data_IF_357827475464
#
_entry.id   IF_357827475464
#
_cell.length_a   1.000
_cell.length_b   1.000
_cell.length_c   1.000
_cell.angle_alpha   90.00
_cell.angle_beta   90.00
_cell.angle_gamma   90.00
#
_symmetry.space_group_name_H-M   'P 1'
#
loop_
_entity.id
_entity.type
_entity.pdbx_description
1 polymer ?
#
# COMPACT_ATOMS: atom_id res chain seq x y z
N UNK A 1 29.81 22.12 11.94
CA UNK A 1 28.69 22.66 12.60
C UNK A 1 27.49 22.58 12.17
N UNK A 2 27.05 21.42 12.34
CA UNK A 2 26.39 20.57 13.49
C UNK A 2 25.78 21.80 14.41
N UNK A 3 24.37 21.90 13.97
CA UNK A 3 23.12 22.07 14.32
C UNK A 3 22.11 20.83 14.42
N UNK A 4 22.40 20.13 15.68
CA UNK A 4 21.90 19.59 16.82
C UNK A 4 20.19 18.89 15.95
N UNK A 5 20.68 17.44 15.58
CA UNK A 5 19.89 16.39 15.86
C UNK A 5 19.85 16.26 17.17
N UNK A 6 19.31 16.33 18.17
CA UNK A 6 18.95 16.18 19.41
C UNK A 6 17.39 16.45 19.31
N UNK A 7 17.16 15.19 19.00
CA UNK A 7 14.76 15.73 19.41
C UNK A 7 15.07 14.66 20.20
N UNK A 8 14.75 15.26 22.05
CA UNK A 8 15.18 14.11 22.80
C UNK A 8 13.64 14.39 23.56
N UNK A 9 12.84 13.06 23.83
CA UNK A 9 11.37 13.56 24.61
C UNK A 9 10.31 12.31 24.15
N UNK A 10 9.76 11.95 24.84
CA UNK A 10 8.76 10.77 23.91
C UNK A 10 7.52 11.77 23.40
N UNK A 11 7.77 12.87 22.84
CA UNK A 11 6.98 13.32 22.24
C UNK A 11 7.99 13.73 20.96
N UNK A 12 9.02 13.39 20.60
CA UNK A 12 9.64 13.53 19.53
C UNK A 12 9.32 12.88 18.96
N UNK A 13 9.74 11.59 18.75
CA UNK A 13 9.04 10.58 18.38
C UNK A 13 7.86 10.61 16.83
N UNK A 14 7.00 10.88 17.61
CA UNK A 14 5.70 11.19 16.97
C UNK A 14 6.09 12.26 15.95
N UNK A 15 6.76 13.07 15.71
CA UNK A 15 7.02 14.33 14.98
C UNK A 15 7.81 14.15 14.22
N UNK A 16 8.59 12.55 13.67
CA UNK A 16 10.11 12.52 13.14
C UNK A 16 9.55 12.29 11.47
N UNK A 17 7.97 11.93 11.82
CA UNK A 17 7.52 11.92 9.82
C UNK A 17 6.49 13.42 9.07
N UNK A 18 6.88 14.22 10.50
CA UNK A 18 6.06 15.84 10.08
C UNK A 18 6.87 16.45 8.96
N UNK A 19 6.57 16.97 7.80
CA UNK A 19 6.98 18.12 7.18
C UNK A 19 6.32 19.41 7.41
N UNK A 20 7.10 20.63 8.04
CA UNK A 20 7.06 21.80 8.08
C UNK A 20 6.93 22.74 7.32
N UNK A 21 5.72 23.33 7.22
CA UNK A 21 5.53 24.41 6.43
C UNK A 21 5.00 23.75 4.72
N UNK A 22 4.07 22.41 4.62
CA UNK A 22 3.54 21.77 3.43
C UNK A 22 2.47 22.49 3.61
N UNK A 23 1.56 22.97 2.77
CA UNK A 23 0.37 23.06 2.37
C UNK A 23 -0.46 21.59 1.81
N UNK A 24 -1.50 20.89 2.39
CA UNK A 24 -1.91 19.43 2.07
C UNK A 24 -3.03 20.03 1.36
N UNK A 25 -3.24 19.94 -0.06
CA UNK A 25 -3.64 20.01 -1.33
C UNK A 25 -4.97 19.07 -1.08
N UNK A 26 -5.69 18.37 -0.03
CA UNK A 26 -6.69 17.74 0.08
C UNK A 26 -8.57 18.82 0.61
N UNK A 27 -9.36 17.97 0.37
CA UNK A 27 -10.66 18.70 0.23
C UNK A 27 -10.39 19.12 2.10
N UNK A 28 -10.96 19.72 2.78
CA UNK A 28 -11.46 19.85 4.13
C UNK A 28 -12.71 18.42 4.19
N UNK A 29 -11.77 17.75 5.16
CA UNK A 29 -12.87 16.40 5.53
C UNK A 29 -12.65 14.95 4.77
N UNK A 30 -12.01 15.24 4.16
CA UNK A 30 -11.17 14.32 3.25
C UNK A 30 -10.71 12.90 4.10
N UNK A 31 -10.93 11.48 3.50
CA UNK A 31 -10.48 10.48 4.71
C UNK A 31 -9.09 10.19 4.59
N UNK A 32 -7.81 10.98 3.10
CA UNK A 32 -6.68 10.45 3.10
C UNK A 32 -5.59 10.94 4.29
N UNK A 33 -6.69 12.55 5.37
CA UNK A 33 -6.38 13.35 6.52
C UNK A 33 -5.88 11.91 7.42
N UNK A 34 -6.44 11.12 7.74
CA UNK A 34 -6.88 10.25 8.90
C UNK A 34 -5.77 9.09 8.80
N UNK A 35 -5.81 8.84 7.12
CA UNK A 35 -4.70 7.67 6.67
C UNK A 35 -3.21 7.99 6.66
N UNK A 36 -2.81 9.35 6.43
CA UNK A 36 -2.02 10.23 6.76
C UNK A 36 -1.19 10.25 8.05
N UNK A 37 -2.12 10.70 9.41
CA UNK A 37 -2.34 10.60 10.27
C UNK A 37 -1.76 9.14 11.02
N UNK A 38 -2.53 7.96 10.61
CA UNK A 38 -2.17 6.76 10.58
C UNK A 38 -1.14 6.15 10.58
N UNK A 39 -0.23 6.22 9.28
CA UNK A 39 0.96 5.92 8.90
C UNK A 39 1.99 6.59 9.57
N UNK A 40 1.57 8.22 9.76
CA UNK A 40 2.63 8.82 10.55
C UNK A 40 2.81 7.87 12.08
N UNK A 41 1.48 7.83 12.38
CA UNK A 41 1.41 7.07 13.77
C UNK A 41 2.57 5.61 13.94
N UNK A 42 1.73 4.75 12.64
CA UNK A 42 2.06 3.43 12.71
C UNK A 42 3.72 3.46 12.60
N UNK A 43 4.45 4.22 11.45
CA UNK A 43 5.75 4.46 11.19
C UNK A 43 6.76 4.89 12.40
N UNK A 44 6.32 5.60 13.11
CA UNK A 44 6.80 5.90 14.81
C UNK A 44 7.17 5.28 15.53
N UNK A 45 5.77 4.31 15.86
CA UNK A 45 5.66 3.04 16.77
C UNK A 45 6.60 2.23 16.48
N UNK A 46 6.78 1.88 14.70
CA UNK A 46 7.87 1.21 14.63
C UNK A 46 9.21 1.16 14.56
N UNK A 47 9.50 1.91 15.09
CA UNK A 47 10.95 3.41 15.45
C UNK A 47 11.87 3.39 13.82
N UNK A 48 10.90 3.11 12.39
CA UNK A 48 10.99 3.39 11.25
C UNK A 48 12.13 4.55 10.72
N UNK A 49 13.37 4.73 10.65
CA UNK A 49 13.76 5.95 10.30
C UNK A 49 13.70 6.14 8.76
N UNK A 50 13.21 7.71 8.56
CA UNK A 50 12.70 8.63 7.61
C UNK A 50 13.70 7.90 5.98
N UNK A 51 15.43 7.88 6.75
CA UNK A 51 16.11 7.49 5.49
C UNK A 51 16.23 6.50 4.94
N UNK A 52 15.18 5.51 5.28
CA UNK A 52 15.26 3.75 5.25
C UNK A 52 13.95 3.42 4.72
N UNK A 53 12.88 4.57 5.02
CA UNK A 53 11.23 4.82 4.11
C UNK A 53 11.86 5.05 2.92
N UNK A 54 11.18 4.26 2.32
CA UNK A 54 10.82 5.07 0.61
C UNK A 54 9.01 4.31 0.28
N UNK A 55 8.54 5.72 -0.01
CA UNK A 55 6.86 5.56 -0.51
C UNK A 55 6.89 5.82 -1.78
N UNK A 56 6.04 5.06 -2.62
CA UNK A 56 6.20 4.92 -4.28
C UNK A 56 4.80 4.75 -4.39
N UNK A 57 4.54 5.78 -5.53
CA UNK A 57 3.25 6.40 -5.50
C UNK A 57 2.72 6.55 -7.03
N UNK A 58 1.63 6.41 -7.74
CA UNK A 58 0.79 6.46 -9.03
C UNK A 58 0.71 7.88 -8.85
N UNK A 59 -0.82 7.87 -9.74
CA UNK A 59 -1.48 9.47 -10.34
C UNK A 59 -2.67 9.34 -9.17
N UNK A 60 -2.79 10.10 -8.23
CA UNK A 60 -4.49 10.33 -7.86
C UNK A 60 -4.53 11.38 -6.48
N UNK A 61 -5.59 11.67 -5.55
CA UNK A 61 -5.77 12.47 -4.42
C UNK A 61 -4.57 11.64 -3.40
N UNK A 62 -4.88 10.23 -3.28
CA UNK A 62 -3.64 9.54 -2.89
C UNK A 62 -2.47 9.38 -2.66
N UNK A 63 -2.37 9.49 -4.04
CA UNK A 63 -0.76 9.45 -4.52
C UNK A 63 0.45 10.49 -4.29
N UNK A 64 -0.80 11.44 -3.26
CA UNK A 64 0.13 12.93 -2.73
C UNK A 64 0.14 12.60 -1.55
N UNK A 65 0.15 11.48 -0.86
CA UNK A 65 0.84 11.11 0.49
C UNK A 65 2.25 11.07 0.63
N UNK A 66 2.95 11.18 -0.12
CA UNK A 66 4.30 10.83 0.08
C UNK A 66 5.01 12.49 -0.01
N UNK A 67 3.98 13.24 -0.86
CA UNK A 67 4.29 15.06 -0.49
C UNK A 67 4.48 15.65 0.92
N UNK A 68 3.23 14.53 1.61
CA UNK A 68 3.12 15.41 2.98
C UNK A 68 3.34 14.56 4.57
N UNK A 69 4.52 13.96 4.04
CA UNK A 69 5.50 13.21 4.92
C UNK A 69 7.12 12.98 4.31
N UNK A 70 7.57 12.99 5.88
CA UNK A 70 9.48 12.85 5.93
C UNK A 70 9.57 11.67 5.72
N UNK A 71 10.10 11.27 3.81
CA UNK A 71 10.34 9.75 3.54
C UNK A 71 11.42 10.56 2.52
N UNK A 72 11.73 9.00 1.54
CA UNK A 72 12.19 9.00 0.50
C UNK A 72 10.97 8.64 -0.45
N UNK A 73 11.19 9.42 -1.67
CA UNK A 73 9.73 9.03 -2.77
C UNK A 73 9.53 9.05 -3.91
N UNK A 74 9.33 7.85 -4.76
CA UNK A 74 9.29 8.03 -6.16
C UNK A 74 7.58 8.49 -6.86
N UNK A 75 7.11 9.40 -7.01
CA UNK A 75 6.04 9.83 -7.64
C UNK A 75 5.90 9.07 -9.07
N UNK A 76 5.58 8.11 -9.28
CA UNK A 76 5.91 7.50 -10.72
C UNK A 76 4.24 7.97 -11.96
N UNK A 77 4.01 6.97 -12.73
CA UNK A 77 3.03 6.94 -13.56
C UNK A 77 1.96 6.34 -12.82
N UNK A 78 0.42 6.65 -13.39
CA UNK A 78 -0.57 5.99 -13.00
C UNK A 78 -0.64 4.62 -13.38
N UNK A 79 -0.80 3.95 -11.97
CA UNK A 79 -1.15 2.35 -12.33
C UNK A 79 0.25 1.30 -12.37
N UNK A 80 1.40 2.39 -12.55
CA UNK A 80 2.55 1.89 -12.13
C UNK A 80 3.67 2.03 -10.96
N UNK A 81 2.76 2.68 -9.95
CA UNK A 81 3.43 2.27 -8.23
C UNK A 81 4.40 0.95 -7.95
N UNK A 82 3.18 0.23 -8.03
CA UNK A 82 4.35 -1.58 -8.19
C UNK A 82 5.53 -1.99 -8.69
N UNK A 83 5.18 -1.77 -9.83
CA UNK A 83 6.37 -2.43 -10.51
C UNK A 83 7.68 -1.53 -9.84
N UNK A 84 7.82 -0.42 -10.00
CA UNK A 84 8.96 0.37 -8.99
C UNK A 84 9.26 -0.12 -7.54
N UNK A 85 8.41 0.19 -7.34
CA UNK A 85 8.32 -0.59 -5.59
C UNK A 85 9.10 -1.60 -5.45
N UNK A 86 8.52 -2.65 -6.08
CA UNK A 86 9.08 -4.03 -6.42
C UNK A 86 10.40 -3.63 -6.67
N UNK A 87 11.09 -3.12 -7.86
CA UNK A 87 12.12 -2.54 -8.39
C UNK A 87 13.29 -2.10 -7.22
N UNK A 88 12.96 -1.09 -6.18
CA UNK A 88 12.80 -1.03 -5.52
C UNK A 88 13.74 -1.64 -4.31
N UNK A 89 12.65 -2.33 -3.92
CA UNK A 89 12.75 -3.28 -2.98
C UNK A 89 13.71 -4.85 -3.70
N UNK A 90 13.74 -4.82 -4.41
CA UNK A 90 15.07 -6.06 -5.15
C UNK A 90 16.23 -5.25 -5.76
N UNK A 91 16.18 -3.99 -5.12
CA UNK A 91 17.58 -3.71 -5.44
C UNK A 91 18.72 -3.33 -4.13
N UNK A 92 17.88 -2.79 -3.28
CA UNK A 92 17.74 -2.56 -2.05
C UNK A 92 16.91 -3.27 -0.84
N UNK A 93 17.21 -4.94 -0.47
CA UNK A 93 16.56 -5.37 0.24
C UNK A 93 16.73 -4.72 1.90
N UNK A 94 17.68 -3.43 2.29
CA UNK A 94 17.58 -3.33 3.37
C UNK A 94 16.23 -1.84 3.82
N UNK A 95 15.79 -1.66 2.54
CA UNK A 95 14.26 -0.37 2.64
C UNK A 95 12.95 -1.18 2.57
N UNK A 96 12.66 -0.16 4.30
CA UNK A 96 11.35 -0.23 4.04
C UNK A 96 10.51 0.30 2.61
N UNK A 97 9.63 -0.50 2.39
CA UNK A 97 9.05 -0.14 0.91
C UNK A 97 7.44 -0.07 1.08
N UNK A 98 7.21 1.15 0.67
CA UNK A 98 5.46 0.91 0.99
C UNK A 98 5.11 1.75 -0.69
N UNK A 99 3.96 1.26 -1.62
CA UNK A 99 3.31 1.47 -2.58
C UNK A 99 1.75 1.69 -1.91
N UNK A 100 1.49 3.20 -2.58
CA UNK A 100 0.52 3.95 -1.85
C UNK A 100 -0.16 4.40 -2.78
N UNK A 101 -1.35 4.59 -2.95
CA UNK A 101 -2.60 4.64 -4.03
C UNK A 101 -3.62 4.99 -4.20
N UNK A 102 -4.50 5.31 -4.81
CA UNK A 102 -6.08 5.27 -5.13
C UNK A 102 -6.12 3.94 -5.52
N UNK A 103 -8.13 3.56 -5.32
CA UNK A 103 -8.66 2.27 -5.77
C UNK A 103 -8.29 2.24 -7.34
N UNK A 104 -8.39 3.47 -7.90
CA UNK A 104 -8.70 3.39 -9.51
C UNK A 104 -7.05 3.27 -10.11
N UNK A 105 -6.49 3.55 -9.15
CA UNK A 105 -4.94 3.43 -9.58
C UNK A 105 -4.29 2.28 -9.71
N UNK A 106 -4.66 1.32 -8.49
CA UNK A 106 -4.27 0.12 -7.85
C UNK A 106 -4.65 -0.70 -8.64
N UNK A 107 -6.26 -0.66 -8.36
CA UNK A 107 -7.01 -2.22 -8.82
C UNK A 107 -7.34 -1.68 -10.17
N UNK A 108 -7.68 -0.18 -11.38
CA UNK A 108 -8.02 0.00 -12.44
C UNK A 108 -6.78 0.05 -12.92
N UNK A 109 -6.07 0.89 -13.61
CA UNK A 109 -5.11 0.27 -14.69
C UNK A 109 -3.83 0.02 -14.08
N UNK A 110 -3.58 0.19 -12.91
CA UNK A 110 -2.20 -1.01 -11.96
C UNK A 110 -2.58 -2.91 -11.60
N UNK A 111 -3.95 -3.18 -12.21
CA UNK A 111 -4.80 -4.20 -11.68
C UNK A 111 -3.33 -5.28 -12.14
N UNK A 112 -3.42 -4.99 -13.53
CA UNK A 112 -2.43 -6.45 -13.66
C UNK A 112 -1.02 -6.44 -13.10
N UNK A 113 -0.97 -5.51 -12.33
CA UNK A 113 0.76 -5.26 -11.63
C UNK A 113 0.42 -5.69 -10.11
N UNK A 114 -0.88 -5.66 -9.59
CA UNK A 114 -1.71 -6.01 -8.10
C UNK A 114 -0.98 -7.25 -8.31
N UNK A 115 -2.00 -7.86 -9.31
CA UNK A 115 -2.09 -9.95 -9.71
C UNK A 115 -0.67 -10.06 -9.53
N UNK A 116 0.74 -9.61 -10.36
CA UNK A 116 1.39 -9.94 -10.27
C UNK A 116 2.57 -9.28 -9.09
N UNK A 117 2.22 -8.88 -8.60
CA UNK A 117 2.88 -8.29 -7.22
C UNK A 117 2.63 -9.38 -6.03
N UNK A 118 1.10 -9.96 -6.08
CA UNK A 118 0.80 -10.45 -4.82
C UNK A 118 1.60 -12.14 -5.49
N UNK A 119 1.81 -12.28 -6.49
CA UNK A 119 2.26 -13.73 -7.20
C UNK A 119 3.86 -14.17 -7.36
N UNK A 120 4.83 -12.52 -6.95
CA UNK A 120 5.98 -12.82 -6.84
C UNK A 120 6.40 -12.37 -5.36
N UNK A 121 5.26 -11.61 -4.55
CA UNK A 121 5.22 -11.79 -3.16
C UNK A 121 6.58 -10.97 -2.78
N UNK A 122 7.00 -9.70 -3.48
CA UNK A 122 7.98 -8.84 -2.73
C UNK A 122 7.48 -8.21 -1.68
N UNK A 123 8.71 -7.92 -1.02
CA UNK A 123 8.33 -7.89 0.74
C UNK A 123 8.16 -6.43 0.72
N UNK A 124 6.61 -5.66 0.32
CA UNK A 124 6.51 -4.21 0.24
C UNK A 124 5.21 -4.27 0.90
N UNK A 125 4.35 -3.31 1.52
CA UNK A 125 3.65 -2.97 1.89
C UNK A 125 2.55 -2.09 0.45
N UNK A 126 1.58 -2.36 0.49
CA UNK A 126 0.33 -1.65 -0.90
C UNK A 126 -0.72 -1.20 0.49
N UNK A 127 -0.62 -0.04 0.06
CA UNK A 127 -1.96 0.98 0.87
C UNK A 127 -2.81 1.16 0.03
N UNK A 128 -4.20 0.86 -0.46
CA UNK A 128 -5.18 1.52 -1.04
C UNK A 128 -6.04 2.19 -0.73
N UNK A 129 -6.08 3.57 -0.92
CA UNK A 129 -7.09 4.18 -0.70
C UNK A 129 -8.58 4.64 -1.42
N UNK A 130 -9.50 3.22 -0.98
CA UNK A 130 -10.80 3.11 -1.44
C UNK A 130 -11.59 4.17 -0.82
N UNK A 131 -11.82 5.25 -2.04
CA UNK A 131 -13.12 6.36 -1.62
C UNK A 131 -14.29 5.66 -3.14
N UNK A 132 -14.29 4.46 -3.55
CA UNK A 132 -15.03 4.00 -4.59
C UNK A 132 -15.05 5.26 -5.56
N UNK A 133 -14.20 6.14 -6.19
CA UNK A 133 -14.58 7.08 -7.23
C UNK A 133 -12.95 7.72 -7.78
N UNK A 134 -12.83 8.44 -8.34
CA UNK A 134 -11.58 8.86 -9.11
C UNK A 134 -12.00 10.43 -8.90
N UNK A 135 -11.41 10.36 -7.71
CA UNK A 135 -11.51 12.00 -7.02
C UNK A 135 -10.73 12.85 -7.72
N UNK A 136 -8.90 12.66 -8.34
CA UNK A 136 -8.68 13.54 -8.68
C UNK A 136 -9.11 14.44 -10.40
N UNK A 137 -10.17 13.35 -10.81
CA UNK A 137 -10.20 13.70 -12.31
C UNK A 137 -11.59 14.47 -12.22
N UNK A 138 -12.48 14.68 -11.37
CA UNK A 138 -13.91 15.17 -10.65
C UNK A 138 -14.83 14.01 -10.97
N UNK A 139 -14.66 13.01 -10.50
CA UNK A 139 -15.62 11.82 -9.87
C UNK A 139 -15.76 10.87 -10.73
N UNK A 140 -15.21 10.35 -11.47
CA UNK A 140 -15.93 9.42 -12.27
C UNK A 140 -15.65 8.10 -11.42
N UNK A 141 -16.35 6.88 -11.71
CA UNK A 141 -16.61 5.66 -11.49
C UNK A 141 -15.06 5.23 -10.98
N UNK A 142 -14.65 4.30 -9.95
CA UNK A 142 -13.94 3.77 -10.17
C UNK A 142 -13.83 2.21 -9.90
N UNK A 143 -13.24 0.97 -9.93
CA UNK A 143 -12.98 0.11 -9.85
C UNK A 143 -14.42 -0.76 -9.16
N UNK A 144 -13.72 0.10 -7.88
CA UNK A 144 -15.30 -0.33 -6.21
C UNK A 144 -15.87 0.75 -6.37
N UNK A 145 -16.78 1.33 -7.33
CA UNK A 145 -17.81 1.84 -7.34
C UNK A 145 -19.18 1.01 -7.28
N UNK A 146 -20.19 0.96 -6.15
CA UNK A 146 -21.06 0.57 -6.17
C UNK A 146 -22.17 0.24 -7.70
N UNK A 147 -22.87 -1.17 -7.45
CA UNK A 147 -23.92 -0.56 -8.84
C UNK A 147 -24.83 0.29 -8.59
N UNK A 148 -25.34 1.06 -9.58
CA UNK A 148 -25.98 2.34 -9.44
C UNK A 148 -25.47 3.50 -9.40
N UNK A 149 -24.52 3.46 -8.70
CA UNK A 149 -23.57 4.56 -8.33
C UNK A 149 -23.45 5.77 -9.36
N UNK A 150 -24.21 7.28 -9.69
CA UNK A 150 -24.50 7.80 -10.41
C UNK A 150 -23.28 8.72 -10.44
N UNK A 151 -22.66 9.27 -12.07
CA UNK A 151 -21.20 10.27 -12.18
C UNK A 151 -21.79 11.18 -13.28
N UNK A 152 -20.87 12.06 -12.87
CA UNK A 152 -21.34 13.05 -14.59
C UNK A 152 -20.77 12.11 -15.78
N UNK A 153 -19.85 10.71 -16.08
CA UNK A 153 -19.24 9.94 -17.16
C UNK A 153 -20.31 9.01 -17.18
N UNK A 154 -21.30 8.06 -15.64
CA UNK A 154 -22.12 7.36 -15.75
C UNK A 154 -23.13 7.68 -15.11
N UNK A 155 -23.94 8.53 -15.93
CA UNK A 155 -25.48 9.21 -15.81
C UNK A 155 -26.82 8.00 -15.36
N UNK A 156 -26.58 6.94 -16.00
CA UNK A 156 -27.64 6.20 -16.35
C UNK A 156 -27.33 5.19 -14.70
N UNK A 157 -25.89 5.46 -13.87
CA UNK A 157 -25.39 4.58 -12.92
C UNK A 157 -24.21 3.76 -13.37
N UNK A 158 -23.20 3.09 -12.54
CA UNK A 158 -22.28 2.12 -12.99
C UNK A 158 -22.95 0.83 -12.87
N UNK A 159 -23.49 -0.03 -14.29
CA UNK A 159 -23.71 -1.39 -14.34
C UNK A 159 -22.87 -2.70 -13.77
N UNK A 160 -21.32 -2.26 -13.88
CA UNK A 160 -20.45 -3.16 -13.61
C UNK A 160 -20.39 -3.49 -11.95
N UNK A 161 -20.47 -4.89 -11.94
CA UNK A 161 -19.99 -5.39 -10.60
C UNK A 161 -18.64 -4.66 -9.92
N UNK A 162 -18.36 -4.40 -8.87
CA UNK A 162 -17.35 -3.54 -8.23
C UNK A 162 -16.49 -4.79 -8.15
N UNK A 163 -15.08 -4.58 -8.22
CA UNK A 163 -14.14 -5.19 -7.72
C UNK A 163 -13.99 -4.93 -6.47
N UNK A 164 -14.40 -6.84 -5.99
CA UNK A 164 -13.71 -7.18 -4.79
C UNK A 164 -11.77 -7.25 -4.16
N UNK A 165 -11.53 -6.31 -3.90
CA UNK A 165 -9.90 -6.31 -4.02
C UNK A 165 -9.31 -7.50 -2.80
N UNK A 166 -10.17 -7.57 -1.45
CA UNK A 166 -9.58 -8.79 -0.59
C UNK A 166 -9.79 -10.18 -1.08
N UNK A 167 -11.22 -10.41 -1.69
CA UNK A 167 -11.83 -12.09 -2.60
C UNK A 167 -10.28 -11.94 -3.46
N UNK A 168 -9.75 -11.01 -4.34
CA UNK A 168 -9.09 -11.10 -5.68
C UNK A 168 -7.35 -12.01 -4.54
N UNK A 169 -7.43 -10.86 -4.04
CA UNK A 169 -6.19 -11.47 -3.17
C UNK A 169 -5.89 -12.34 -2.21
N UNK A 170 -6.76 -12.65 -1.72
CA UNK A 170 -7.30 -14.32 -1.27
C UNK A 170 -7.55 -14.93 -2.18
N UNK A 171 -7.68 -15.00 -3.37
CA UNK A 171 -7.84 -16.24 -4.44
C UNK A 171 -6.30 -16.11 -4.75
N UNK A 172 -5.64 -15.27 -5.20
CA UNK A 172 -4.37 -15.29 -5.68
C UNK A 172 -3.19 -15.78 -4.36
N UNK A 173 -3.56 -15.98 -3.54
CA UNK A 173 -2.84 -16.68 -1.81
C UNK A 173 -1.86 -15.59 -1.68
N UNK A 174 -2.30 -14.31 -1.45
CA UNK A 174 -1.77 -13.66 -1.36
C UNK A 174 -1.01 -13.72 0.77
N UNK A 175 -0.02 -13.19 0.60
CA UNK A 175 1.13 -13.30 1.77
C UNK A 175 0.20 -12.58 3.20
N UNK A 176 -0.14 -11.36 2.82
CA UNK A 176 -0.60 -10.72 4.09
C UNK A 176 -2.09 -9.84 3.51
N UNK A 177 -3.30 -9.92 3.92
CA UNK A 177 -4.62 -9.00 3.42
C UNK A 177 -5.22 -8.79 4.44
N UNK A 178 -5.24 -7.02 4.60
CA UNK A 178 -5.91 -6.58 5.57
C UNK A 178 -6.78 -5.51 4.84
N UNK A 179 -8.57 -5.24 5.56
CA UNK A 179 -8.86 -3.85 5.66
C UNK A 179 -8.95 -3.23 6.49
N UNK A 180 -9.25 -1.83 6.60
CA UNK A 180 -9.27 -0.90 7.40
C UNK A 180 -10.17 0.42 7.05
N UNK A 181 -10.60 1.41 7.76
CA UNK A 181 -11.19 2.71 7.63
C UNK A 181 -11.00 3.75 8.07
N UNK A 182 -10.89 4.81 7.28
CA UNK A 182 -9.89 6.12 7.63
C UNK A 182 -11.13 6.89 8.60
N UNK A 183 -12.04 6.46 9.31
CA UNK A 183 -12.81 6.64 10.36
C UNK A 183 -12.16 6.59 11.78
N UNK A 184 -11.20 5.39 11.96
CA UNK A 184 -10.95 4.44 12.82
C UNK A 184 -9.40 4.65 12.91
N UNK A 185 -8.76 5.71 13.02
CA UNK A 185 -7.55 5.68 12.82
C UNK A 185 -6.31 4.88 13.96
N UNK A 186 -7.36 4.67 15.19
CA UNK A 186 -6.25 3.64 15.77
C UNK A 186 -6.16 2.09 15.41
N UNK A 187 -7.17 1.52 15.08
CA UNK A 187 -7.49 0.40 14.30
C UNK A 187 -6.55 0.20 13.24
N UNK A 188 -6.82 1.55 12.00
CA UNK A 188 -5.96 1.36 10.79
C UNK A 188 -4.31 1.86 11.23
N UNK A 189 -4.01 2.46 12.13
CA UNK A 189 -2.78 2.27 12.76
C UNK A 189 -1.83 0.55 12.88
N UNK A 190 -2.73 0.41 13.80
CA UNK A 190 -2.40 -1.42 14.14
C UNK A 190 -2.77 -2.35 13.12
N UNK A 191 -3.27 -2.04 11.84
CA UNK A 191 -3.17 -2.78 10.46
C UNK A 191 -2.08 -2.35 10.25
N UNK A 192 -1.50 -0.96 9.72
CA UNK A 192 -0.53 -0.55 9.10
C UNK A 192 1.06 -1.33 9.77
N UNK A 193 1.05 -0.99 11.03
CA UNK A 193 2.18 -1.85 11.69
C UNK A 193 2.01 -3.45 11.88
N UNK A 194 1.04 -4.07 11.81
CA UNK A 194 1.09 -5.28 10.94
C UNK A 194 1.50 -5.56 9.75
N UNK A 195 0.93 -4.70 8.54
CA UNK A 195 1.16 -5.06 7.10
C UNK A 195 2.49 -4.59 6.68
N UNK A 196 3.36 -3.31 7.65
CA UNK A 196 4.81 -3.29 7.34
C UNK A 196 5.32 -3.82 8.10
N UNK A 197 5.22 -4.83 9.17
CA UNK A 197 6.21 -5.46 9.37
C UNK A 197 6.31 -6.87 9.31
N UNK A 198 5.06 -7.17 8.17
CA UNK A 198 5.03 -8.74 7.42
C UNK A 198 6.10 -8.95 6.89
N UNK A 199 6.53 -9.97 6.27
CA UNK A 199 7.14 -10.25 5.27
C UNK A 199 6.78 -11.07 4.09
N UNK A 200 6.85 -10.21 3.43
CA UNK A 200 6.40 -10.39 1.53
C UNK A 200 5.15 -9.23 1.34
N UNK A 201 4.33 -9.59 0.78
CA UNK A 201 3.64 -8.65 -0.60
C UNK A 201 2.13 -8.72 0.44
N UNK A 202 2.46 -7.24 1.53
CA UNK A 202 0.88 -7.24 2.20
C UNK A 202 0.07 -5.96 1.49
N UNK A 203 -1.06 -6.33 1.48
CA UNK A 203 -2.09 -5.65 0.69
C UNK A 203 -3.40 -4.87 1.83
N UNK A 204 -3.38 -3.89 2.23
CA UNK A 204 -4.42 -2.85 2.70
C UNK A 204 -4.84 -2.22 2.17
N UNK A 205 -6.59 -2.78 1.95
CA UNK A 205 -7.52 -1.62 1.40
C UNK A 205 -8.27 -1.26 2.32
N UNK A 206 -7.63 0.26 1.87
CA UNK A 206 -8.64 1.68 3.29
C UNK A 206 -9.83 2.24 2.59
N UNK A 207 -10.91 1.76 3.53
CA UNK A 207 -11.96 2.11 2.98
C UNK A 207 -11.92 3.66 3.27
N UNK A 208 -12.00 5.12 2.63
CA UNK A 208 -11.81 6.39 3.06
C UNK A 208 -12.71 6.96 2.33
N UNK A 209 -13.78 8.27 2.69
CA UNK A 209 -14.69 9.08 1.91
C UNK A 209 -13.86 10.06 1.57
N UNK A 210 -14.57 10.15 -0.19
CA UNK A 210 -14.56 11.62 -0.58
C UNK A 210 -15.96 12.48 -0.52
N UNK A 211 -15.36 12.88 0.32
CA UNK A 211 -16.68 14.29 0.51
C UNK A 211 -16.84 15.27 -0.52
N UNK A 212 -16.30 14.91 -1.63
CA UNK A 212 -16.61 15.89 -2.69
C UNK A 212 -17.25 15.44 -3.88
N UNK A 213 -16.50 14.08 -3.80
CA UNK A 213 -17.69 13.63 -5.21
C UNK A 213 -18.10 12.07 -5.28
N UNK A 214 -18.22 11.16 -3.89
CA UNK A 214 -18.82 10.33 -3.21
C UNK A 214 -19.38 10.40 -2.49
N UNK A 215 -20.86 11.04 -2.38
CA UNK A 215 -21.89 11.31 -1.52
C UNK A 215 -22.91 10.12 -1.07
N UNK A 216 -22.43 9.12 -1.16
CA UNK A 216 -23.42 7.81 -1.01
C UNK A 216 -22.43 7.32 0.09
N UNK A 217 -21.16 6.85 -0.23
CA UNK A 217 -20.48 6.14 0.71
C UNK A 217 -19.13 7.10 1.81
N UNK A 218 -20.45 7.79 2.41
CA UNK A 218 -19.87 8.70 3.78
C UNK A 218 -19.29 8.01 4.68
N UNK A 219 -18.77 9.07 5.38
CA UNK A 219 -17.87 8.47 7.06
C UNK A 219 -19.22 7.59 7.60
N UNK A 220 -20.17 7.91 7.65
CA UNK A 220 -21.88 7.22 8.48
C UNK A 220 -22.16 6.71 7.64
N UNK A 221 -21.92 6.59 6.33
CA UNK A 221 -22.47 5.17 5.42
C UNK A 221 -21.55 3.77 6.21
N UNK A 222 -20.22 4.45 5.41
CA UNK A 222 -18.84 2.90 6.37
C UNK A 222 -19.15 2.87 7.91
N UNK A 223 -19.47 3.68 9.01
CA UNK A 223 -19.83 3.52 10.52
C UNK A 223 -20.92 2.09 9.89
N UNK A 224 -22.35 2.14 9.12
CA UNK A 224 -23.13 1.65 9.14
C UNK A 224 -23.14 0.42 8.64
N UNK A 225 -22.24 0.30 7.81
CA UNK A 225 -21.92 -0.87 6.85
C UNK A 225 -20.88 -1.41 6.56
N UNK A 226 -19.80 -1.45 8.05
CA UNK A 226 -18.79 -2.32 8.24
C UNK A 226 -18.81 -2.67 10.24
N UNK A 227 -17.84 -3.82 10.03
CA UNK A 227 -17.61 -4.58 11.48
C UNK A 227 -16.01 -4.75 11.74
N UNK A 228 -15.56 -4.82 12.75
CA UNK A 228 -14.54 -5.89 12.84
C UNK A 228 -14.83 -6.84 13.04
N UNK A 229 -13.44 -8.08 12.17
CA UNK A 229 -13.63 -9.13 12.49
C UNK A 229 -13.13 -9.49 14.21
N UNK A 230 -13.41 -10.76 14.58
CA UNK A 230 -13.82 -10.61 16.32
C UNK A 230 -11.88 -11.68 16.41
N UNK A 231 -11.48 -11.26 17.78
CA UNK A 231 -10.08 -11.85 18.06
C UNK A 231 -10.20 -13.34 18.16
N UNK A 232 -11.50 -14.05 17.80
CA UNK A 232 -11.41 -15.09 17.84
C UNK A 232 -10.82 -15.76 16.13
N UNK A 233 -11.10 -14.78 15.16
CA UNK A 233 -10.92 -15.17 13.70
C UNK A 233 -9.25 -15.51 13.23
N UNK A 234 -9.12 -16.64 12.34
CA UNK A 234 -8.47 -17.16 12.22
C UNK A 234 -7.88 -16.75 11.18
N UNK A 235 -6.80 -15.90 11.18
CA UNK A 235 -6.03 -15.22 9.67
C UNK A 235 -5.68 -16.52 9.09
N UNK A 236 -4.97 -17.20 9.24
CA UNK A 236 -4.63 -18.60 8.54
C UNK A 236 -5.37 -19.15 7.67
N UNK A 237 -6.46 -19.60 7.94
CA UNK A 237 -7.74 -20.41 7.14
C UNK A 237 -8.02 -19.40 6.04
N UNK A 238 -7.64 -19.77 5.08
CA UNK A 238 -7.72 -19.66 3.66
C UNK A 238 -9.20 -19.25 2.98
N UNK A 239 -9.86 -20.54 3.67
CA UNK A 239 -11.36 -20.48 2.87
C UNK A 239 -12.15 -19.61 3.79
N UNK A 240 -11.67 -19.21 5.16
CA UNK A 240 -12.96 -18.56 5.97
C UNK A 240 -12.55 -17.13 5.59
N UNK A 241 -11.37 -16.81 5.39
CA UNK A 241 -10.55 -15.72 4.46
C UNK A 241 -11.48 -15.22 3.30
N UNK A 242 -11.28 -15.86 2.47
CA UNK A 242 -12.49 -15.85 1.10
C UNK A 242 -14.02 -15.77 1.70
N UNK A 243 -14.51 -16.72 2.12
CA UNK A 243 -15.83 -16.04 2.64
C UNK A 243 -15.89 -14.94 3.38
N UNK A 244 -15.56 -14.51 4.16
CA UNK A 244 -15.41 -12.83 4.81
C UNK A 244 -15.23 -12.48 3.87
N UNK A 245 -13.71 -12.00 2.26
CA UNK A 245 -13.96 -11.20 1.53
C UNK A 245 -15.22 -11.26 1.22
N UNK A 246 -16.08 -12.19 0.66
CA UNK A 246 -17.04 -12.00 0.13
C UNK A 246 -18.58 -11.47 0.31
N UNK A 247 -18.64 -11.14 1.90
CA UNK A 247 -19.46 -10.57 2.74
C UNK A 247 -19.86 -9.09 1.70
N UNK A 248 -21.25 -8.76 2.01
CA UNK A 248 -21.84 -7.82 1.26
C UNK A 248 -22.69 -7.18 2.10
N UNK A 249 -23.50 -7.99 2.93
CA UNK A 249 -24.04 -7.17 3.83
C UNK A 249 -23.82 -5.92 4.99
N UNK A 250 -22.60 -6.08 5.14
CA UNK A 250 -21.50 -5.50 6.16
C UNK A 250 -19.57 -6.25 5.19
N UNK A 251 -19.60 -4.80 5.37
CA UNK A 251 -18.18 -5.07 5.17
C UNK A 251 -17.21 -5.35 6.43
N UNK A 252 -16.64 -6.51 6.42
CA UNK A 252 -15.56 -6.75 7.74
C UNK A 252 -14.45 -6.12 7.50
N UNK A 253 -13.72 -5.62 8.56
CA UNK A 253 -12.14 -4.93 8.70
C UNK A 253 -11.71 -5.61 9.82
N UNK A 254 -9.98 -5.54 9.46
CA UNK A 254 -9.15 -6.27 10.08
C UNK A 254 -8.37 -7.05 9.10
N UNK A 255 -7.65 -8.10 9.54
CA UNK A 255 -6.70 -8.59 8.70
C UNK A 255 -7.16 -9.66 8.75
N UNK A 256 -7.88 -10.01 7.94
CA UNK A 256 -8.45 -10.99 6.64
C UNK A 256 -6.87 -12.76 6.56
N UNK A 257 -6.18 -12.27 5.81
CA UNK A 257 -5.25 -13.62 5.62
C UNK A 257 -4.06 -13.10 6.03
N UNK A 258 -3.16 -14.01 6.39
CA UNK A 258 -2.04 -13.81 6.96
C UNK A 258 -1.52 -15.62 6.15
N UNK A 259 -0.09 -15.30 5.11
CA UNK A 259 0.11 -16.76 5.02
C UNK A 259 2.33 -16.33 4.70
N UNK A 260 2.78 -17.02 5.48
CA UNK A 260 4.51 -16.88 5.16
C UNK A 260 4.58 -17.91 4.01
N UNK A 261 5.10 -17.21 2.94
CA UNK A 261 5.96 -17.47 1.62
C UNK A 261 7.64 -17.06 1.77
N UNK A 262 7.90 -17.78 0.84
CA UNK A 262 9.18 -16.61 0.22
C UNK A 262 9.09 -15.56 -0.22
N UNK A 263 10.24 -14.76 -0.08
CA UNK A 263 9.96 -13.19 -0.50
C UNK A 263 10.09 -13.29 -1.97
N UNK A 264 9.62 -12.32 -3.00
CA UNK A 264 10.42 -11.56 -4.32
C UNK A 264 12.19 -11.85 -4.30
N UNK A 265 12.74 -11.39 -3.33
CA UNK A 265 14.03 -11.01 -3.03
C UNK A 265 14.77 -12.58 -3.17
N UNK A 266 14.40 -13.20 -1.47
CA UNK A 266 14.87 -14.73 -1.48
C UNK A 266 14.99 -15.74 -2.86
N UNK A 267 14.21 -15.12 -3.41
CA UNK A 267 14.13 -16.24 -4.91
C UNK A 267 15.16 -15.55 -5.72
N UNK A 268 15.59 -14.43 -5.85
CA UNK A 268 16.49 -14.34 -6.79
C UNK A 268 18.22 -14.52 -5.99
N UNK A 269 18.71 -15.25 -7.24
CA UNK A 269 19.87 -15.89 -7.06
C UNK A 269 21.21 -14.88 -6.53
N UNK A 270 20.82 -13.62 -6.79
CA UNK A 270 22.12 -12.04 -6.26
C UNK A 270 21.78 -11.97 -4.83
N UNK A 271 20.89 -12.81 -4.11
CA UNK A 271 20.77 -12.44 -2.89
C UNK A 271 21.01 -13.82 -2.08
N UNK A 272 21.50 -15.39 -2.13
CA UNK A 272 21.74 -15.89 -1.89
C UNK A 272 22.80 -16.36 -1.03
N UNK A 273 23.98 -15.61 -0.92
CA UNK A 273 25.07 -15.34 -0.17
C UNK A 273 25.58 -14.06 0.53
N UNK A 274 24.65 -13.49 -0.09
CA UNK A 274 24.50 -11.90 0.93
C UNK A 274 23.15 -10.80 0.22
N UNK A 275 22.57 -9.98 1.12
CA UNK A 275 21.67 -9.23 1.37
C UNK A 275 21.96 -7.95 1.02
N UNK A 276 23.46 -7.86 0.61
CA UNK A 276 23.83 -6.42 0.31
C UNK A 276 23.34 -5.54 -0.38
N UNK A 277 22.98 -4.38 -0.14
CA UNK A 277 22.20 -3.59 -1.41
C UNK A 277 22.84 -3.67 -2.84
N UNK A 278 22.71 -3.46 -4.25
CA UNK A 278 23.44 -3.76 -5.26
C UNK A 278 24.31 -2.15 -5.29
N UNK A 279 24.52 -1.30 -4.89
CA UNK A 279 24.51 0.07 -5.09
C UNK A 279 26.31 -0.02 -4.15
N UNK A 280 26.38 -0.73 -3.01
CA UNK A 280 27.59 -1.42 -2.45
C UNK A 280 27.94 -2.28 -2.68
N UNK A 281 27.88 -2.84 -4.10
CA UNK A 281 28.42 -4.43 -4.46
C UNK A 281 29.70 -3.71 -5.43
N UNK A 282 30.96 -4.53 -5.68
CA UNK A 282 32.36 -3.98 -6.64
C UNK A 282 31.58 -5.18 -7.75
N UNK A 283 31.75 -4.60 -8.82
CA UNK A 283 31.87 -5.80 -10.39
C UNK A 283 33.20 -6.79 -10.43
N UNK A 284 33.59 -7.65 -10.20
CA UNK A 284 34.44 -8.78 -10.63
C UNK A 284 34.76 -8.56 -11.82
N UNK A 285 36.10 -7.78 -12.48
CA UNK A 285 36.28 -7.64 -13.94
C UNK A 285 37.02 -8.88 -14.13
N UNK A 286 37.34 -9.68 -13.69
CA UNK A 286 38.05 -11.24 -13.61
C UNK A 286 37.24 -11.78 -14.46
N UNK A 287 36.00 -11.90 -13.44
CA UNK A 287 34.83 -13.35 -13.83
C UNK A 287 34.08 -12.55 -15.32
N UNK A 288 34.04 -11.33 -15.66
CA UNK A 288 33.65 -10.60 -16.85
C UNK A 288 34.19 -11.16 -17.62
N UNK A 289 35.87 -11.05 -17.79
CA UNK A 289 36.75 -11.24 -18.70
C UNK A 289 36.76 -12.73 -18.72
N UNK A 290 36.69 -13.77 -17.55
CA UNK A 290 36.22 -15.10 -18.29
C UNK A 290 35.09 -15.66 -19.15
N UNK A 291 33.84 -14.66 -18.84
CA UNK A 291 32.58 -14.74 -19.29
C UNK A 291 33.13 -14.26 -21.17
N UNK A 292 33.91 -13.35 -21.25
CA UNK A 292 34.02 -12.54 -22.50
C UNK A 292 34.85 -13.89 -23.27
N UNK A 293 35.63 -14.55 -22.84
CA UNK A 293 36.80 -15.52 -23.51
C UNK A 293 35.84 -16.44 -23.82
N UNK A 294 35.55 -16.96 -22.71
CA UNK A 294 34.16 -18.15 -22.66
C UNK A 294 33.64 -18.08 -24.12
N UNK A 295 33.11 -16.79 -24.68
CA UNK A 295 32.29 -17.01 -25.68
C UNK A 295 32.85 -16.30 -26.61
N UNK A 296 34.16 -16.54 -27.05
CA UNK A 296 35.26 -16.47 -28.12
C UNK A 296 35.43 -17.58 -28.54
N UNK A 297 35.37 -18.32 -27.68
CA UNK A 297 36.06 -19.86 -27.59
C UNK A 297 34.69 -20.72 -28.70
N UNK A 298 33.76 -20.01 -28.47
CA UNK A 298 32.61 -21.19 -29.17
C UNK A 298 32.03 -20.39 -30.50
#
# INVERSE_FOLDING_TARGET
MDESLEVKGEGSTRRLFDLGGVDVAWCPGCGNFSILKALKMALAELDLKPERLVIVSGIGQAAKTPHYLRCNFFNGLHGRALPAATAIKAVNPELTVIAESGDGCMYGEGGNHLIHAIRRNPDITCIVHDNMVYGLTRGQASPTSLRGFKTPAQAAGVFHEPLNPLALAVALNVSFAARAFAGDIEETKEIFKRAISHRGFALVDVFQPCVTYNRVNTYQWFREHTYYLEDSYDPSDRVEAFKKALETDKLPLGVFYVNRKPTFEENLSLYRKSLEPLHRRKVNMDVIGELIDATRRG
#
